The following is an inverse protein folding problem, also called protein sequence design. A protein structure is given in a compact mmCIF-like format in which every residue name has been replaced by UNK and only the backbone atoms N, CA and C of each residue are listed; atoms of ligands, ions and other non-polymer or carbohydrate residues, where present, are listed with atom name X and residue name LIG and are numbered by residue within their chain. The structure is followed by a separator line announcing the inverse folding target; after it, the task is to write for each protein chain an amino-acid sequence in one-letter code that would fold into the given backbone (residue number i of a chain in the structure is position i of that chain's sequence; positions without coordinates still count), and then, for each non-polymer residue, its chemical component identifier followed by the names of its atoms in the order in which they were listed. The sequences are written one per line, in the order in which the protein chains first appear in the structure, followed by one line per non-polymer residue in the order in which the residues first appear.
data_IF_490660472846
#
_entry.id   IF_490660472846
#
_cell.length_a   1.000
_cell.length_b   1.000
_cell.length_c   1.000
_cell.angle_alpha   90.00
_cell.angle_beta   90.00
_cell.angle_gamma   90.00
#
_symmetry.space_group_name_H-M   'P 1'
#
loop_
_entity.id
_entity.type
_entity.pdbx_description
1 polymer ?
#
# COMPACT_ATOMS: atom_id res chain seq x y z
N UNK A 1 -2.41 -21.56 6.10
CA UNK A 1 -2.17 -20.07 5.40
C UNK A 1 -2.07 -18.99 5.85
N UNK A 2 -1.49 -18.33 5.52
CA UNK A 2 -1.07 -16.85 6.57
C UNK A 2 -2.54 -16.16 6.10
N UNK A 3 -2.76 -15.18 7.63
CA UNK A 3 -3.91 -14.39 7.88
C UNK A 3 -3.83 -13.19 6.60
N UNK A 4 -4.55 -12.65 6.23
CA UNK A 4 -5.21 -11.52 5.24
C UNK A 4 -4.79 -10.01 6.77
N UNK A 5 -4.16 -9.69 5.91
CA UNK A 5 -3.74 -8.07 6.76
C UNK A 5 -4.29 -7.30 5.94
N UNK A 6 -4.87 -6.63 6.69
CA UNK A 6 -5.86 -5.31 6.61
C UNK A 6 -4.97 -4.10 6.85
N UNK A 7 -4.57 -3.10 5.63
CA UNK A 7 -3.59 -1.99 6.11
C UNK A 7 -4.67 -0.84 6.08
N UNK A 8 -4.62 -0.09 6.79
CA UNK A 8 -5.26 1.14 6.42
C UNK A 8 -4.19 2.47 6.62
N UNK A 9 -4.80 3.05 5.44
CA UNK A 9 -3.97 3.69 4.68
C UNK A 9 -2.40 3.58 3.70
N UNK A 10 -2.33 3.69 2.36
CA UNK A 10 -1.20 3.39 1.97
C UNK A 10 0.14 4.65 1.76
N UNK A 11 0.09 5.10 2.34
CA UNK A 11 1.57 5.80 2.85
C UNK A 11 2.64 5.34 2.70
N UNK A 12 3.82 6.15 2.46
CA UNK A 12 5.06 5.91 2.59
C UNK A 12 5.68 4.76 3.21
N UNK A 13 5.18 4.87 4.60
CA UNK A 13 5.83 3.98 5.97
C UNK A 13 4.51 2.68 5.62
N UNK A 14 3.35 2.71 5.47
CA UNK A 14 2.98 1.72 5.03
C UNK A 14 2.94 0.90 4.15
N UNK A 15 3.48 1.69 2.95
CA UNK A 15 4.03 0.86 1.69
C UNK A 15 5.03 0.62 1.72
N UNK A 16 6.36 0.64 2.89
CA UNK A 16 7.23 -0.46 3.16
C UNK A 16 7.26 -1.16 4.18
N UNK A 17 5.83 -0.88 4.68
CA UNK A 17 5.21 -2.27 5.68
C UNK A 17 4.69 -3.42 4.55
N UNK A 18 4.04 -3.17 3.50
CA UNK A 18 3.06 -3.68 2.75
C UNK A 18 3.85 -4.57 2.15
N UNK A 19 5.02 -3.83 1.40
CA UNK A 19 6.21 -4.71 1.06
C UNK A 19 7.06 -5.87 1.32
N UNK A 20 7.08 -5.38 2.78
CA UNK A 20 7.72 -6.43 3.97
C UNK A 20 7.25 -7.69 4.25
N UNK A 21 5.64 -7.37 4.33
CA UNK A 21 4.78 -8.17 4.71
C UNK A 21 4.39 -9.33 3.25
N UNK A 22 4.49 -8.89 1.88
CA UNK A 22 4.22 -9.00 0.76
C UNK A 22 5.04 -10.11 0.44
N UNK A 23 6.48 -9.96 0.58
CA UNK A 23 7.70 -10.58 0.91
C UNK A 23 7.44 -11.81 1.68
N UNK A 24 7.41 -11.55 2.72
CA UNK A 24 6.90 -12.25 4.15
C UNK A 24 6.30 -13.61 3.42
N UNK A 25 5.17 -13.31 2.39
CA UNK A 25 4.17 -14.32 2.30
C UNK A 25 2.86 -13.84 2.67
N UNK A 26 2.62 -13.02 3.23
CA UNK A 26 1.34 -12.38 3.89
C UNK A 26 0.84 -12.21 2.56
N UNK A 27 -0.85 -12.36 2.62
CA UNK A 27 -1.74 -11.82 1.72
C UNK A 27 -2.08 -10.40 2.38
N UNK A 28 -2.07 -9.02 1.50
CA UNK A 28 -2.15 -8.01 2.34
C UNK A 28 -3.11 -7.60 1.41
N UNK A 29 -3.97 -6.09 1.96
CA UNK A 29 -5.18 -5.30 1.31
C UNK A 29 -4.67 -3.91 1.80
N UNK A 30 -4.75 -3.09 1.00
CA UNK A 30 -4.39 -1.61 1.39
C UNK A 30 -5.57 -1.03 1.36
N UNK A 31 -6.43 -0.45 2.46
CA UNK A 31 -7.77 0.49 2.35
C UNK A 31 -7.03 2.20 2.42
N UNK A 32 -7.69 2.57 1.71
CA UNK A 32 -7.66 4.69 2.02
C UNK A 32 -8.90 5.03 1.58
N UNK A 33 -8.80 6.45 1.97
CA UNK A 33 -9.70 7.08 1.85
C UNK A 33 -9.83 7.83 0.41
N UNK A 34 -11.05 8.30 -0.09
CA UNK A 34 -11.25 8.92 -1.39
C UNK A 34 -10.10 9.44 -2.24
N UNK A 35 -9.73 10.71 -1.18
CA UNK A 35 -8.75 11.40 -1.62
C UNK A 35 -7.51 11.38 -0.56
N UNK A 36 -6.69 10.44 -0.96
CA UNK A 36 -5.28 10.01 -0.10
C UNK A 36 -4.66 11.50 -0.24
N UNK A 37 -4.56 12.03 1.33
CA UNK A 37 -3.48 13.02 0.94
C UNK A 37 -1.55 12.44 1.09
N UNK A 38 -1.07 11.52 0.95
CA UNK A 38 0.00 11.34 0.87
C UNK A 38 1.13 12.68 -0.19
N UNK A 39 1.89 13.39 1.01
CA UNK A 39 2.75 14.27 -0.29
C UNK A 39 3.74 13.43 -1.12
N UNK A 40 3.83 12.36 -0.79
CA UNK A 40 5.20 11.34 -1.57
C UNK A 40 4.57 10.35 -2.47
N UNK A 41 3.46 10.64 -3.18
CA UNK A 41 2.63 10.19 -3.89
C UNK A 41 3.65 8.55 -4.70
N UNK A 42 4.42 8.99 -5.51
CA UNK A 42 5.32 8.17 -6.45
C UNK A 42 5.74 6.89 -5.48
N UNK A 43 5.82 6.79 -4.42
CA UNK A 43 6.57 5.80 -3.30
C UNK A 43 5.20 5.07 -2.83
N UNK A 44 4.14 5.05 -2.72
CA UNK A 44 2.90 5.09 -1.65
C UNK A 44 1.90 4.15 -2.23
N UNK A 45 1.78 3.21 -2.03
CA UNK A 45 0.61 2.08 -3.21
C UNK A 45 -0.73 2.87 -3.12
N UNK A 46 -1.05 4.08 -1.95
CA UNK A 46 -2.47 4.25 -1.88
C UNK A 46 -2.58 5.40 -3.44
N UNK A 47 -1.82 5.89 -3.63
CA UNK A 47 -1.63 6.52 -5.16
C UNK A 47 -2.25 5.64 -5.82
N UNK A 48 -2.77 4.60 -6.00
CA UNK A 48 -3.63 3.89 -7.06
C UNK A 48 -4.78 4.00 -6.69
N UNK A 49 -5.78 4.96 -5.52
CA UNK A 49 -6.72 5.39 -5.58
C UNK A 49 -6.72 6.72 -6.41
N UNK A 50 -5.68 7.24 -6.86
CA UNK A 50 -5.61 8.46 -7.77
C UNK A 50 -5.32 7.99 -9.07
N UNK A 51 -4.80 6.68 -9.26
CA UNK A 51 -4.21 6.24 -10.68
C UNK A 51 -5.30 5.18 -11.12
N UNK A 52 -5.90 4.43 -10.38
CA UNK A 52 -6.39 3.49 -10.98
C UNK A 52 -5.24 2.22 -10.42
N UNK A 53 -4.13 2.46 -10.83
CA UNK A 53 -3.12 1.16 -10.72
C UNK A 53 -1.83 2.27 -10.20
N UNK A 54 -0.97 2.01 -9.16
CA UNK A 54 0.16 1.90 -9.02
C UNK A 54 1.41 0.29 -8.70
N UNK A 55 2.16 0.87 -9.47
CA UNK A 55 3.37 0.05 -9.08
C UNK A 55 4.70 0.68 -8.89
N UNK A 56 5.32 0.12 -8.19
CA UNK A 56 6.38 0.41 -6.87
C UNK A 56 7.80 -0.21 -7.48
N UNK A 57 8.72 0.42 -7.73
CA UNK A 57 10.22 0.11 -7.88
C UNK A 57 10.81 -0.68 -6.67
N UNK A 58 11.32 -1.26 -6.79
CA UNK A 58 12.02 -2.19 -5.91
C UNK A 58 13.46 -1.81 -5.20
#
# INVERSE_FOLDING_TARGET
MKPLVLMRGGGDIASGAVYRLKRAGYPVVVNEIAIPTMIRREVCYGNAVHRGEMILER
#
